data_IF_978371650990
#
_entry.id   IF_978371650990
#
_cell.length_a   1.000
_cell.length_b   1.000
_cell.length_c   1.000
_cell.angle_alpha   90.00
_cell.angle_beta   90.00
_cell.angle_gamma   90.00
#
_symmetry.space_group_name_H-M   'P 1'
#
loop_
_entity.id
_entity.type
_entity.pdbx_description
1 polymer ?
#
# COMPACT_ATOMS: atom_id res chain seq x y z
N UNK A 1 -10.43 39.40 -8.10
CA UNK A 1 -11.10 37.64 -8.04
C UNK A 1 -9.68 37.15 -7.05
N UNK A 2 -9.83 37.28 -5.90
CA UNK A 2 -9.09 36.42 -5.11
C UNK A 2 -8.99 35.57 -6.00
N UNK A 3 -7.71 35.03 -5.84
CA UNK A 3 -6.96 33.28 -6.59
C UNK A 3 -7.08 32.91 -4.85
N UNK A 4 -8.42 31.84 -5.00
CA UNK A 4 -8.40 30.98 -3.49
C UNK A 4 -6.97 30.24 -3.62
N UNK A 5 -6.45 30.50 -2.44
CA UNK A 5 -4.61 29.62 -2.25
C UNK A 5 -5.55 28.29 -2.04
N UNK A 6 -5.25 27.61 -2.91
CA UNK A 6 -5.76 26.20 -2.85
C UNK A 6 -4.62 25.59 -1.47
N UNK A 7 -5.03 25.47 -0.67
CA UNK A 7 -4.61 25.14 0.87
C UNK A 7 -4.05 23.75 0.69
N UNK A 8 -2.56 23.58 0.21
CA UNK A 8 -2.25 21.88 0.22
C UNK A 8 -2.14 21.65 1.37
N UNK A 9 -3.14 20.33 1.32
CA UNK A 9 -3.74 20.05 2.39
C UNK A 9 -2.94 18.71 3.05
N UNK A 10 -1.72 18.40 2.19
CA UNK A 10 -1.00 17.70 3.06
C UNK A 10 0.43 17.76 2.66
N UNK A 11 0.98 18.92 2.59
CA UNK A 11 2.35 19.68 2.78
C UNK A 11 3.21 19.20 3.74
N UNK A 12 4.50 18.83 2.94
CA UNK A 12 5.25 17.72 3.95
C UNK A 12 5.02 16.40 4.52
N UNK A 13 4.04 15.81 4.00
CA UNK A 13 3.85 14.50 4.05
C UNK A 13 4.04 13.77 2.32
N UNK A 14 5.64 12.77 3.04
CA UNK A 14 6.47 12.04 1.96
C UNK A 14 5.34 10.97 1.90
N UNK A 15 5.23 10.40 0.92
CA UNK A 15 4.40 8.56 0.25
C UNK A 15 5.20 7.71 -0.33
N UNK A 16 5.45 6.64 0.00
CA UNK A 16 6.11 5.59 -0.98
C UNK A 16 5.00 4.91 -1.52
N UNK A 17 5.38 5.03 -2.43
CA UNK A 17 4.68 4.06 -3.45
C UNK A 17 4.80 2.49 -4.10
N UNK A 18 4.91 1.51 -3.83
CA UNK A 18 4.73 0.31 -3.94
C UNK A 18 4.15 -0.34 -4.95
N UNK A 19 4.66 -0.12 -6.25
CA UNK A 19 3.35 -0.95 -7.20
C UNK A 19 4.48 -1.89 -8.46
N UNK A 20 3.89 -3.25 -8.42
CA UNK A 20 5.10 -4.32 -9.07
C UNK A 20 4.31 -4.81 -10.13
N UNK A 21 4.74 -5.02 -11.56
CA UNK A 21 3.60 -5.99 -12.31
C UNK A 21 4.29 -7.47 -11.89
N UNK A 22 2.80 -8.07 -11.75
CA UNK A 22 2.65 -9.55 -11.87
C UNK A 22 2.84 -10.13 -13.70
N UNK A 23 2.82 -11.89 -13.40
CA UNK A 23 2.52 -12.37 -14.23
C UNK A 23 1.04 -12.50 -14.24
N UNK A 24 0.26 -12.22 -13.63
CA UNK A 24 -1.31 -12.56 -14.03
C UNK A 24 -1.95 -10.75 -14.68
N UNK A 25 -1.17 -9.83 -14.25
CA UNK A 25 -1.03 -8.44 -14.90
C UNK A 25 -0.79 -8.77 -16.53
N UNK A 26 0.64 -9.71 -17.22
CA UNK A 26 0.65 -9.91 -18.53
C UNK A 26 -0.80 -10.91 -19.19
N UNK A 27 -1.21 -11.57 -18.50
CA UNK A 27 -2.67 -12.26 -18.81
C UNK A 27 -3.36 -11.56 -19.09
N UNK A 28 -3.46 -10.17 -18.47
CA UNK A 28 -4.91 -9.44 -18.22
C UNK A 28 -4.32 -8.26 -19.09
N UNK A 29 -3.09 -8.76 -20.19
CA UNK A 29 -2.49 -7.44 -21.35
C UNK A 29 -2.07 -6.20 -20.93
N UNK A 30 -1.80 -6.36 -19.13
CA UNK A 30 -0.99 -5.16 -18.40
C UNK A 30 0.00 -5.33 -18.48
N UNK A 31 1.06 -4.50 -18.52
CA UNK A 31 2.38 -4.02 -19.37
C UNK A 31 2.93 -3.50 -18.37
N UNK A 32 3.90 -3.20 -18.52
CA UNK A 32 5.27 -2.92 -17.45
C UNK A 32 4.65 -1.32 -17.61
N UNK A 33 4.52 -0.44 -18.88
CA UNK A 33 4.23 0.76 -18.99
C UNK A 33 2.55 1.36 -18.75
N UNK A 34 2.00 0.30 -18.50
CA UNK A 34 0.49 0.73 -17.72
C UNK A 34 0.92 0.41 -16.03
N UNK A 35 1.75 -0.26 -15.23
CA UNK A 35 2.17 -0.18 -13.99
C UNK A 35 2.62 1.25 -14.35
N UNK A 36 3.54 1.68 -14.71
CA UNK A 36 4.01 3.18 -14.21
C UNK A 36 3.14 3.88 -14.64
N UNK A 37 2.17 4.05 -15.26
CA UNK A 37 1.18 5.09 -15.47
C UNK A 37 0.41 5.06 -14.68
N UNK A 38 -0.15 3.83 -14.14
CA UNK A 38 -0.89 3.68 -12.49
C UNK A 38 -0.16 4.36 -11.60
N UNK A 39 1.40 4.13 -11.31
CA UNK A 39 1.66 4.91 -10.13
C UNK A 39 2.07 6.07 -10.93
N UNK A 40 2.48 6.90 -12.00
CA UNK A 40 2.18 8.64 -12.56
C UNK A 40 0.74 8.95 -11.98
N UNK A 41 -0.07 8.17 -12.02
CA UNK A 41 -1.28 8.73 -11.66
C UNK A 41 -2.10 8.75 -10.61
N UNK A 42 -1.43 8.44 -9.71
CA UNK A 42 -1.30 8.18 -8.35
C UNK A 42 -0.74 9.15 -7.32
N UNK A 43 1.03 9.40 -7.94
CA UNK A 43 1.61 10.31 -7.68
C UNK A 43 1.18 11.60 -8.17
N UNK A 44 0.73 11.68 -9.43
CA UNK A 44 0.16 13.00 -9.82
C UNK A 44 -0.81 13.85 -8.71
N UNK A 45 -1.97 12.70 -8.40
CA UNK A 45 -2.93 12.98 -7.33
C UNK A 45 -2.21 13.64 -5.50
N UNK A 46 -1.59 12.89 -5.47
CA UNK A 46 -0.49 13.40 -4.38
C UNK A 46 -0.10 14.70 -3.99
N UNK A 47 0.77 14.84 -5.30
CA UNK A 47 1.50 15.48 -5.66
C UNK A 47 0.66 17.33 -5.58
N UNK A 48 -0.42 16.93 -6.13
CA UNK A 48 -1.45 17.77 -6.21
C UNK A 48 -2.12 18.24 -4.89
N UNK A 49 -2.07 17.27 -3.96
CA UNK A 49 -2.45 17.77 -2.61
C UNK A 49 -1.44 17.79 -1.64
N UNK A 50 0.22 17.96 -2.42
CA UNK A 50 1.25 18.60 -1.49
C UNK A 50 1.67 17.55 -0.76
N UNK A 51 1.69 16.17 -0.82
CA UNK A 51 2.43 15.49 -0.84
C UNK A 51 3.68 15.55 -1.59
N UNK A 52 5.25 14.70 -0.94
CA UNK A 52 6.20 14.27 -1.97
C UNK A 52 6.05 12.81 -1.72
N UNK A 53 6.75 12.24 -3.26
CA UNK A 53 6.70 10.74 -3.66
C UNK A 53 8.17 10.46 -3.28
N UNK A 54 8.22 9.25 -2.74
CA UNK A 54 9.37 8.67 -2.65
C UNK A 54 10.00 7.47 -3.59
N UNK A 55 10.53 7.79 -4.79
CA UNK A 55 11.51 6.90 -5.51
C UNK A 55 11.39 5.33 -4.99
N UNK A 56 11.78 5.03 -4.28
CA UNK A 56 12.19 3.64 -3.75
C UNK A 56 11.78 3.34 -2.34
N UNK A 57 11.56 2.18 -1.34
CA UNK A 57 11.10 1.83 -0.52
C UNK A 57 10.77 2.32 0.76
N UNK A 58 9.74 2.03 1.76
CA UNK A 58 9.30 2.71 2.32
C UNK A 58 10.09 3.04 3.80
N UNK A 59 11.23 3.76 3.45
CA UNK A 59 12.19 4.16 4.70
C UNK A 59 12.70 5.60 4.45
N UNK A 60 12.65 6.57 5.00
CA UNK A 60 11.75 6.71 5.69
C UNK A 60 10.63 8.07 5.14
N UNK A 61 9.46 7.10 4.58
CA UNK A 61 8.37 7.59 4.54
C UNK A 61 7.29 7.81 5.73
N UNK A 62 6.00 8.84 5.58
CA UNK A 62 5.29 8.99 6.47
C UNK A 62 4.45 8.08 6.22
N UNK A 63 3.88 7.78 5.10
CA UNK A 63 3.10 6.51 4.20
C UNK A 63 3.31 5.88 3.59
N UNK A 64 2.95 3.94 3.45
CA UNK A 64 3.15 3.70 2.29
C UNK A 64 1.74 3.16 1.67
N UNK A 65 1.50 2.97 0.26
CA UNK A 65 0.92 2.17 -0.83
C UNK A 65 1.26 1.34 -1.16
N UNK A 66 0.65 0.23 -1.40
CA UNK A 66 1.15 -1.01 -1.84
C UNK A 66 -0.21 -1.30 -2.53
N UNK A 67 0.41 -1.76 -4.42
CA UNK A 67 -1.01 -2.07 -5.04
C UNK A 67 -0.21 -3.54 -6.09
N UNK A 68 -0.89 -4.62 -5.82
CA UNK A 68 -0.54 -5.67 -6.57
C UNK A 68 0.50 -6.42 -5.72
N UNK A 69 1.33 -6.55 -6.82
CA UNK A 69 2.89 -7.04 -6.56
C UNK A 69 3.68 -8.56 -6.98
N UNK A 70 4.69 -8.71 -7.21
CA UNK A 70 5.10 -10.27 -7.86
C UNK A 70 5.37 -11.19 -6.58
N UNK A 71 4.94 -12.16 -7.12
CA UNK A 71 5.01 -13.28 -5.57
C UNK A 71 5.77 -14.19 -6.74
N UNK A 72 6.65 -14.44 -7.77
CA UNK A 72 7.90 -14.96 -8.04
C UNK A 72 8.63 -13.83 -8.78
N UNK A 73 10.22 -13.88 -8.27
CA UNK A 73 11.20 -13.25 -8.65
C UNK A 73 11.19 -11.59 -8.22
N UNK A 74 11.99 -10.76 -8.19
CA UNK A 74 13.32 -10.42 -7.95
C UNK A 74 14.27 -9.86 -7.25
N UNK A 75 15.39 -9.55 -6.99
CA UNK A 75 16.17 -9.20 -5.15
C UNK A 75 15.08 -8.90 -4.24
N UNK A 76 16.11 -9.33 -3.05
CA UNK A 76 15.28 -9.30 -1.66
C UNK A 76 15.00 -10.91 -1.15
N UNK A 77 14.56 -11.01 0.19
CA UNK A 77 14.32 -11.90 0.57
C UNK A 77 12.77 -12.09 0.28
N UNK A 78 12.18 -11.23 0.25
CA UNK A 78 10.43 -11.69 0.41
C UNK A 78 10.10 -10.46 -0.84
N UNK A 79 9.00 -10.76 -1.61
CA UNK A 79 8.42 -10.03 -2.48
C UNK A 79 8.59 -8.17 -1.80
N UNK A 80 8.72 -7.12 -2.58
CA UNK A 80 9.10 -5.97 -2.06
C UNK A 80 7.78 -5.15 -1.49
N UNK A 81 6.71 -5.71 -2.09
CA UNK A 81 5.28 -5.68 -1.14
C UNK A 81 5.45 -6.31 -0.04
N UNK A 82 6.35 -7.03 0.35
CA UNK A 82 5.46 -7.73 2.00
C UNK A 82 7.55 -7.12 2.97
N UNK A 83 8.04 -6.58 2.74
CA UNK A 83 9.16 -5.36 2.99
C UNK A 83 8.61 -4.46 3.19
N UNK A 84 7.89 -4.21 2.39
CA UNK A 84 7.35 -2.56 2.41
C UNK A 84 6.22 -2.75 3.82
N UNK A 85 5.39 -3.73 3.32
CA UNK A 85 4.34 -3.47 4.54
C UNK A 85 4.88 -4.05 5.86
N UNK A 86 5.64 -4.83 6.17
CA UNK A 86 6.32 -5.45 7.35
C UNK A 86 7.02 -4.56 7.83
N UNK A 87 7.82 -3.18 7.01
CA UNK A 87 8.64 -1.99 7.79
C UNK A 87 7.36 -1.06 7.90
N UNK A 88 6.61 -1.13 7.56
CA UNK A 88 5.47 0.18 7.58
C UNK A 88 4.72 0.32 8.53
N UNK A 89 4.34 -1.38 8.92
CA UNK A 89 3.56 -1.38 10.23
C UNK A 89 4.49 -2.07 11.70
N UNK A 90 5.64 -1.65 11.02
CA UNK A 90 6.74 -1.37 12.18
C UNK A 90 6.77 -0.78 12.46
N UNK A 91 6.92 0.75 12.48
CA UNK A 91 7.06 2.16 12.08
C UNK A 91 6.13 2.69 12.72
N UNK A 92 4.55 2.12 12.88
CA UNK A 92 3.65 2.37 13.09
C UNK A 92 2.74 3.06 11.94
N UNK A 93 3.52 3.36 10.86
CA UNK A 93 3.13 4.18 10.12
C UNK A 93 2.00 3.80 9.21
N UNK A 94 0.77 4.64 8.77
CA UNK A 94 -0.09 4.65 7.51
C UNK A 94 0.21 3.67 6.17
N UNK A 95 -0.60 2.89 6.03
CA UNK A 95 -0.49 1.63 4.83
C UNK A 95 -1.67 1.22 4.11
N UNK A 96 -1.61 1.75 3.12
CA UNK A 96 -2.70 1.49 2.26
C UNK A 96 -2.78 0.21 1.02
N UNK A 97 -3.98 -0.58 1.23
CA UNK A 97 -3.42 -1.95 0.31
C UNK A 97 -3.96 -1.85 -1.03
N UNK A 98 -3.97 -1.99 -2.22
CA UNK A 98 -4.93 -2.79 -3.12
C UNK A 98 -4.47 -3.95 -3.65
N UNK A 99 -5.64 -4.92 -3.89
CA UNK A 99 -5.45 -5.97 -4.18
C UNK A 99 -5.90 -6.33 -5.88
N UNK A 100 -6.42 -4.83 -6.14
CA UNK A 100 -7.09 -5.16 -7.74
C UNK A 100 -6.23 -6.16 -8.53
N UNK A 101 -5.43 -6.04 -8.64
CA UNK A 101 -4.49 -6.79 -9.67
C UNK A 101 -3.78 -8.02 -8.63
N UNK A 102 -4.18 -8.64 -8.09
CA UNK A 102 -4.00 -10.06 -7.24
C UNK A 102 -2.20 -9.72 -6.75
N UNK A 103 -1.86 -10.92 -6.46
CA UNK A 103 -0.33 -10.89 -6.21
C UNK A 103 -0.03 -10.94 -4.61
N UNK A 104 0.94 -10.34 -4.44
CA UNK A 104 1.68 -9.76 -2.79
C UNK A 104 0.69 -9.24 -2.35
N UNK A 105 0.34 -8.11 -2.58
CA UNK A 105 -0.91 -7.39 -1.82
C UNK A 105 -2.02 -8.01 -1.44
N UNK A 106 -2.49 -8.83 -2.42
CA UNK A 106 -3.74 -9.16 -2.33
C UNK A 106 -3.21 -10.84 -1.09
N UNK A 107 -2.18 -11.00 -1.13
CA UNK A 107 -1.94 -12.05 0.35
C UNK A 107 -1.59 -11.59 1.12
N UNK A 108 -0.93 -10.26 1.37
CA UNK A 108 -1.58 -9.48 2.41
C UNK A 108 -2.53 -8.99 3.31
N UNK A 109 -3.18 -8.66 2.19
CA UNK A 109 -5.14 -8.24 2.29
C UNK A 109 -5.54 -9.80 2.68
N UNK A 110 -5.27 -11.35 2.46
CA UNK A 110 -5.58 -11.78 2.77
C UNK A 110 -5.26 -12.83 3.90
N UNK A 111 -4.72 -12.36 4.62
CA UNK A 111 -4.13 -12.37 5.78
C UNK A 111 -4.79 -11.67 6.64
N UNK A 112 -5.03 -10.32 6.52
CA UNK A 112 -5.47 -9.12 7.56
C UNK A 112 -7.09 -9.72 7.61
N UNK A 113 -7.53 -10.20 6.78
CA UNK A 113 -9.26 -11.10 6.15
C UNK A 113 -9.04 -12.17 7.45
N UNK A 114 -8.02 -12.86 7.79
CA UNK A 114 -7.60 -13.90 8.29
C UNK A 114 -8.24 -15.35 7.77
N UNK A 115 -8.21 -15.19 6.44
CA UNK A 115 -8.62 -16.13 5.65
C UNK A 115 -7.64 -17.38 5.60
N UNK A 116 -7.72 -18.21 4.66
CA UNK A 116 -6.30 -19.78 4.99
C UNK A 116 -5.37 -19.01 4.20
N UNK A 117 -4.87 -19.51 4.99
CA UNK A 117 -2.90 -19.43 4.38
C UNK A 117 -2.57 -19.77 3.14
N UNK A 118 -2.75 -19.68 1.62
CA UNK A 118 -2.05 -19.98 0.46
C UNK A 118 -0.89 -20.85 0.78
N UNK A 119 -0.79 -22.09 0.48
CA UNK A 119 0.43 -22.71 -0.25
C UNK A 119 1.83 -22.10 -0.27
N UNK A 120 1.92 -21.61 -0.86
CA UNK A 120 2.13 -19.76 -1.94
C UNK A 120 2.84 -18.67 -1.25
N UNK A 121 2.62 -18.79 0.31
CA UNK A 121 2.30 -17.12 0.94
C UNK A 121 3.49 -16.61 1.29
N UNK A 122 4.34 -15.55 0.54
CA UNK A 122 5.40 -15.22 0.83
C UNK A 122 6.78 -15.92 0.70
N UNK A 123 6.50 -16.41 -0.39
CA UNK A 123 7.49 -17.82 -0.76
C UNK A 123 8.69 -16.90 -0.63
N UNK A 124 10.16 -17.28 0.31
CA UNK A 124 10.78 -16.50 0.68
C UNK A 124 12.15 -16.59 -0.66
N UNK A 125 12.79 -16.52 -0.93
CA UNK A 125 13.98 -15.89 -2.28
C UNK A 125 15.32 -16.14 -1.87
N UNK A 126 15.82 -16.35 -0.40
CA UNK A 126 16.99 -16.42 0.56
C UNK A 126 16.74 -17.03 1.77
N UNK A 127 17.72 -17.06 2.32
CA UNK A 127 17.93 -17.55 3.84
C UNK A 127 18.01 -16.34 4.74
N UNK A 128 16.63 -16.23 5.20
CA UNK A 128 16.30 -14.73 6.14
C UNK A 128 15.67 -14.74 7.34
N UNK A 129 15.02 -13.88 7.99
CA UNK A 129 15.15 -13.82 9.57
C UNK A 129 13.49 -14.41 9.87
N UNK A 130 12.23 -14.57 9.11
CA UNK A 130 10.72 -14.70 9.69
C UNK A 130 10.23 -15.90 9.08
N UNK A 131 9.81 -16.76 9.57
CA UNK A 131 9.22 -17.54 8.36
C UNK A 131 7.77 -17.11 8.18
N UNK A 132 7.43 -17.30 6.65
CA UNK A 132 6.21 -17.26 6.38
C UNK A 132 5.26 -17.27 6.75
N UNK A 133 4.83 -18.65 8.43
CA UNK A 133 3.64 -18.32 9.13
C UNK A 133 3.94 -17.48 10.49
N UNK A 134 5.13 -16.98 10.50
CA UNK A 134 5.46 -16.29 11.68
C UNK A 134 4.68 -14.61 11.08
N UNK A 135 5.01 -14.31 9.54
CA UNK A 135 4.57 -12.86 9.04
C UNK A 135 2.96 -13.33 9.06
N UNK A 136 2.55 -14.32 8.49
CA UNK A 136 0.89 -14.65 8.53
C UNK A 136 0.24 -14.28 9.89
N UNK A 137 1.01 -14.87 10.77
CA UNK A 137 0.05 -14.77 12.33
C UNK A 137 0.30 -13.43 12.48
N UNK A 138 1.56 -12.35 12.20
CA UNK A 138 1.70 -10.72 12.53
C UNK A 138 0.38 -10.18 11.81
N UNK A 139 0.17 -10.67 10.81
CA UNK A 139 -0.49 -9.85 9.44
C UNK A 139 -2.08 -10.25 10.03
N UNK A 140 -2.37 -11.19 10.97
CA UNK A 140 -3.66 -11.89 10.93
C UNK A 140 -3.98 -11.29 13.04
N UNK A 141 -3.13 -11.08 13.63
CA UNK A 141 -2.82 -10.55 14.78
C UNK A 141 -3.17 -8.49 14.23
N UNK A 142 -2.90 -7.66 13.45
CA UNK A 142 -2.47 -6.57 13.03
C UNK A 142 -4.47 -6.59 12.83
N UNK A 143 -4.88 -7.47 11.58
CA UNK A 143 -6.37 -7.44 11.07
C UNK A 143 -6.82 -6.39 10.19
N UNK A 144 -7.76 -6.28 9.89
CA UNK A 144 -8.57 -4.87 8.97
C UNK A 144 -8.59 -4.16 10.09
N UNK A 145 -9.31 -4.20 11.54
CA UNK A 145 -9.19 -3.61 12.52
C UNK A 145 -7.66 -2.61 12.95
N UNK A 146 -6.70 -3.66 12.87
CA UNK A 146 -5.18 -2.99 13.17
C UNK A 146 -5.14 -2.03 12.11
N UNK A 147 -4.93 -2.38 11.22
CA UNK A 147 -4.63 -1.52 9.48
C UNK A 147 -5.54 0.04 9.68
N UNK A 148 -6.93 -0.27 10.32
CA UNK A 148 -8.04 1.26 10.22
C UNK A 148 -7.08 2.07 11.53
N UNK A 149 -7.04 1.47 12.03
CA UNK A 149 -6.17 2.17 13.54
C UNK A 149 -4.81 3.38 12.86
N UNK A 150 -4.52 2.82 12.49
CA UNK A 150 -3.02 3.32 11.78
C UNK A 150 -3.20 4.50 10.47
N UNK A 151 -4.29 3.67 9.60
CA UNK A 151 -4.45 4.43 8.24
C UNK A 151 -5.67 5.72 8.15
N UNK A 152 -6.17 6.05 9.03
CA UNK A 152 -7.35 7.06 8.99
C UNK A 152 -8.56 6.47 8.19
N UNK A 153 -8.51 5.66 7.79
CA UNK A 153 -9.74 4.71 6.86
C UNK A 153 -10.18 3.98 7.97
N UNK A 154 -11.92 3.69 8.27
CA UNK A 154 -12.80 2.96 8.68
C UNK A 154 -12.37 1.11 8.22
N UNK A 155 -12.81 0.41 8.64
CA UNK A 155 -12.81 -1.07 8.35
C UNK A 155 -13.11 -1.28 6.72
N UNK A 156 -14.40 -0.84 7.05
CA UNK A 156 -15.48 -0.60 5.25
C UNK A 156 -14.33 0.28 4.49
N UNK A 157 -13.83 1.40 4.54
CA UNK A 157 -13.02 2.33 3.60
C UNK A 157 -12.05 1.40 3.00
N UNK A 158 -11.68 -0.01 4.28
CA UNK A 158 -10.17 -0.56 3.66
C UNK A 158 -10.66 -1.51 2.87
N UNK A 159 -11.97 -1.96 3.27
CA UNK A 159 -12.41 -3.25 2.65
C UNK A 159 -12.86 -2.56 0.90
N UNK A 160 -13.11 -1.56 0.97
CA UNK A 160 -13.04 -1.02 -0.30
C UNK A 160 -11.93 -0.84 -1.03
N UNK A 161 -11.29 -0.18 -0.57
CA UNK A 161 -9.91 0.20 -0.95
C UNK A 161 -9.27 -1.33 -1.74
N UNK A 162 -9.34 -2.54 -0.99
CA UNK A 162 -8.77 -3.29 -1.12
C UNK A 162 -9.07 -4.15 -2.27
N UNK A 163 -10.42 -3.71 -2.73
CA UNK A 163 -11.37 -4.11 -3.95
C UNK A 163 -11.16 -2.32 -5.25
N UNK A 164 -10.46 -1.70 -5.11
CA UNK A 164 -10.49 -0.52 -5.59
C UNK A 164 -10.01 -0.84 -7.44
N UNK A 165 -11.03 -0.40 -8.29
CA UNK A 165 -10.57 -0.85 -9.57
C UNK A 165 -9.90 0.19 -10.25
N UNK A 166 -10.12 1.75 -9.54
CA UNK A 166 -9.65 2.99 -9.98
C UNK A 166 -8.79 3.07 -9.36
N UNK A 167 -7.68 3.75 -10.11
CA UNK A 167 -6.91 4.96 -9.38
C UNK A 167 -7.40 6.12 -8.65
N UNK A 168 -7.84 6.67 -9.12
CA UNK A 168 -8.69 7.74 -8.49
C UNK A 168 -9.85 7.69 -7.24
N UNK A 169 -9.87 6.26 -7.29
CA UNK A 169 -10.45 5.95 -5.98
C UNK A 169 -9.56 5.21 -5.11
N UNK A 170 -8.50 4.97 -5.23
CA UNK A 170 -7.26 4.56 -4.44
C UNK A 170 -6.39 5.99 -4.20
N UNK A 171 -5.88 7.03 -5.32
CA UNK A 171 -5.97 8.17 -4.42
C UNK A 171 -6.23 8.96 -3.20
N UNK A 172 -8.41 9.23 -3.84
CA UNK A 172 -9.09 9.57 -2.39
C UNK A 172 -8.90 8.76 -1.65
N UNK A 173 -9.00 7.81 -1.31
CA UNK A 173 -8.64 7.10 0.17
C UNK A 173 -7.69 7.23 1.12
N UNK A 174 -6.00 7.27 -0.01
CA UNK A 174 -5.04 7.77 0.78
C UNK A 174 -5.17 9.40 1.32
N UNK A 175 -5.69 10.11 0.29
CA UNK A 175 -5.76 11.39 0.88
C UNK A 175 -6.73 11.57 2.00
N UNK A 176 -7.77 11.30 2.08
CA UNK A 176 -9.04 10.76 3.00
C UNK A 176 -8.07 10.72 4.30
N UNK A 177 -7.61 8.95 4.34
CA UNK A 177 -7.13 8.74 5.21
C UNK A 177 -6.19 9.61 6.26
N UNK A 178 -5.08 10.17 5.20
CA UNK A 178 -4.19 11.15 5.66
C UNK A 178 -4.75 12.27 5.68
N UNK A 179 -5.31 12.56 4.92
CA UNK A 179 -6.29 13.87 6.40
C UNK A 179 -6.75 13.65 6.98
N UNK A 180 -7.37 12.82 7.76
CA UNK A 180 -8.15 12.05 8.93
C UNK A 180 -6.86 12.28 10.02
N UNK A 181 -5.86 11.75 9.93
CA UNK A 181 -4.49 11.52 10.75
C UNK A 181 -3.94 12.90 10.93
N UNK A 182 -3.73 14.06 10.00
CA UNK A 182 -3.50 15.37 9.82
C UNK A 182 -4.56 16.38 10.81
N UNK A 183 -5.56 16.09 11.03
CA UNK A 183 -6.41 16.71 11.80
C UNK A 183 -6.70 16.00 12.96
N UNK A 184 -6.16 14.74 13.49
CA UNK A 184 -6.11 14.14 14.70
C UNK A 184 -5.01 14.55 15.46
N UNK A 185 -3.41 14.79 14.42
CA UNK A 185 -2.48 15.15 14.89
C UNK A 185 -2.30 16.84 14.77
N UNK A 186 -2.69 17.70 14.57
CA UNK A 186 -2.74 19.12 14.79
C UNK A 186 -3.21 19.57 15.90
N UNK A 187 -2.75 20.10 16.92
CA UNK A 187 -3.32 20.96 18.21
C UNK A 187 -4.10 21.76 18.03
#
# INVERSE_FOLDING_TARGET
MTTTDIQKTLTGVTVGLSVSATSEMAALGVNAAEVTHMKEVIAQHLLAQGCEIASEHASPCHACICIGGRTEGANGYYPSVFEDVLSTLQAEQPLYLSGVIGGAAEQVISALRQAVMPADFGQPWGDGQLPPKEIWKRLMSVGVAGLARHNGLSVAENEALFKATNMSQISEAVVLGLSRLRTANLP
#
